data_IF_659227737938
#
_entry.id   IF_659227737938
#
_cell.length_a   1.000
_cell.length_b   1.000
_cell.length_c   1.000
_cell.angle_alpha   90.00
_cell.angle_beta   90.00
_cell.angle_gamma   90.00
#
_symmetry.space_group_name_H-M   'P 1'
#
loop_
_entity.id
_entity.type
_entity.pdbx_description
1 polymer ?
#
# COMPACT_ATOMS: atom_id res chain seq x y z
N UNK A 1 9.11 51.25 20.99
CA UNK A 1 10.74 51.60 20.57
C UNK A 1 10.98 51.17 19.07
N UNK A 2 10.73 52.08 17.99
CA UNK A 2 10.72 51.78 16.56
C UNK A 2 11.98 51.90 16.49
N UNK A 3 12.98 51.43 15.59
CA UNK A 3 14.06 51.75 14.85
C UNK A 3 13.85 51.20 13.56
N UNK A 4 13.37 51.79 12.67
CA UNK A 4 13.35 51.52 11.38
C UNK A 4 15.10 51.81 10.93
N UNK A 5 15.94 51.06 10.30
CA UNK A 5 16.69 51.52 9.40
C UNK A 5 16.60 51.04 7.97
N UNK A 6 17.39 51.94 7.20
CA UNK A 6 16.99 51.69 5.46
C UNK A 6 18.59 51.55 4.92
N UNK A 7 18.33 51.44 3.52
CA UNK A 7 19.36 51.63 2.91
C UNK A 7 20.47 50.49 2.41
N UNK A 8 20.18 49.89 0.87
CA UNK A 8 21.30 50.77 -0.29
C UNK A 8 20.97 49.71 -0.86
N UNK A 9 20.57 50.29 -2.45
CA UNK A 9 20.81 49.86 -3.56
C UNK A 9 22.27 50.63 -4.14
N UNK A 10 22.81 49.63 -4.82
CA UNK A 10 23.89 49.71 -5.78
C UNK A 10 23.69 49.00 -7.50
N UNK A 11 23.72 49.70 -8.10
CA UNK A 11 23.64 48.76 -9.71
C UNK A 11 24.90 48.37 -10.72
N UNK A 12 24.73 47.28 -11.08
CA UNK A 12 25.01 47.11 -12.22
C UNK A 12 27.18 47.01 -12.66
N UNK A 13 26.91 45.62 -13.55
CA UNK A 13 28.09 45.57 -13.89
C UNK A 13 27.86 44.11 -14.91
N UNK A 14 28.03 45.12 -15.92
CA UNK A 14 27.54 44.33 -17.40
C UNK A 14 28.99 43.44 -17.42
N UNK A 15 28.98 42.36 -17.82
CA UNK A 15 30.11 41.18 -18.29
C UNK A 15 29.98 40.47 -19.52
N UNK A 16 30.04 41.15 -20.55
CA UNK A 16 29.57 40.75 -21.87
C UNK A 16 30.73 39.50 -22.11
N UNK A 17 30.65 38.17 -21.73
CA UNK A 17 31.32 36.99 -22.14
C UNK A 17 30.66 36.36 -23.25
N UNK A 18 31.72 35.78 -24.37
CA UNK A 18 31.02 35.10 -25.33
C UNK A 18 30.59 34.09 -24.88
N UNK A 19 29.88 33.96 -26.05
CA UNK A 19 29.04 32.21 -26.30
C UNK A 19 29.95 31.16 -26.86
N UNK A 20 29.83 30.29 -25.99
CA UNK A 20 30.66 29.13 -26.64
C UNK A 20 30.37 28.51 -27.78
N UNK A 21 31.46 28.23 -28.70
CA UNK A 21 31.19 27.46 -29.74
C UNK A 21 30.39 26.19 -29.65
N UNK A 22 28.96 25.82 -30.13
CA UNK A 22 28.59 24.54 -29.92
C UNK A 22 28.91 23.88 -30.87
N UNK A 23 29.92 22.44 -30.78
CA UNK A 23 29.90 21.61 -31.41
C UNK A 23 29.01 20.50 -31.35
N UNK A 24 28.24 20.24 -33.00
CA UNK A 24 27.59 19.35 -32.55
C UNK A 24 28.20 18.18 -32.20
N UNK A 25 27.95 17.16 -31.26
CA UNK A 25 28.15 15.98 -30.17
C UNK A 25 26.39 15.22 -31.18
N UNK A 26 27.19 14.38 -32.11
CA UNK A 26 26.60 13.31 -32.92
C UNK A 26 26.14 12.24 -31.28
N UNK A 27 25.00 12.58 -30.84
CA UNK A 27 24.69 11.40 -30.22
C UNK A 27 24.07 10.09 -30.72
N UNK A 28 25.35 9.53 -30.72
CA UNK A 28 25.19 8.22 -31.16
C UNK A 28 24.32 7.37 -30.52
N UNK A 29 23.18 7.27 -31.48
CA UNK A 29 21.52 6.61 -31.12
C UNK A 29 22.09 5.35 -30.34
N UNK A 30 22.18 5.06 -28.98
CA UNK A 30 22.49 4.12 -28.07
C UNK A 30 21.49 3.36 -27.78
N UNK A 31 21.09 1.93 -28.78
CA UNK A 31 19.65 1.09 -28.83
C UNK A 31 19.36 1.12 -27.39
N UNK A 32 18.29 1.76 -27.28
CA UNK A 32 17.57 1.66 -25.80
C UNK A 32 17.81 0.31 -24.83
N UNK A 33 18.47 -0.13 -24.11
CA UNK A 33 18.62 -1.12 -23.10
C UNK A 33 17.47 -1.45 -22.89
N UNK A 34 16.31 -2.20 -23.23
CA UNK A 34 14.96 -2.17 -22.75
C UNK A 34 14.84 -2.96 -21.22
N UNK A 35 15.29 -2.59 -20.30
CA UNK A 35 15.30 -3.46 -19.09
C UNK A 35 14.34 -3.61 -18.94
N UNK A 36 14.09 -4.62 -18.63
CA UNK A 36 12.62 -5.67 -18.77
C UNK A 36 11.99 -5.36 -17.04
N UNK A 37 11.70 -4.03 -16.92
CA UNK A 37 11.36 -3.70 -15.60
C UNK A 37 9.99 -4.90 -15.26
N UNK A 38 10.98 -5.30 -13.83
CA UNK A 38 10.29 -6.46 -13.43
C UNK A 38 8.94 -6.20 -12.42
N UNK A 39 8.00 -5.91 -13.23
CA UNK A 39 6.66 -5.75 -12.53
C UNK A 39 6.36 -6.43 -11.34
N UNK A 40 5.38 -5.41 -9.76
CA UNK A 40 5.50 -6.34 -9.18
C UNK A 40 4.10 -6.82 -9.37
N UNK A 41 4.13 -7.92 -8.53
CA UNK A 41 2.13 -8.77 -8.63
C UNK A 41 2.07 -9.74 -7.85
N UNK A 42 0.86 -9.52 -7.21
CA UNK A 42 0.30 -11.31 -6.47
C UNK A 42 -0.70 -11.62 -7.00
N UNK A 43 -0.36 -13.28 -7.25
CA UNK A 43 -1.72 -13.99 -7.39
C UNK A 43 -2.40 -13.84 -6.02
N UNK A 44 -3.73 -13.91 -6.18
CA UNK A 44 -5.05 -14.02 -5.75
C UNK A 44 -5.34 -15.43 -5.55
N UNK A 45 -5.96 -15.85 -4.32
CA UNK A 45 -6.57 -17.07 -4.31
C UNK A 45 -7.76 -16.73 -3.84
N UNK A 46 -8.94 -17.81 -3.98
CA UNK A 46 -10.18 -17.32 -3.79
C UNK A 46 -9.90 -18.99 -2.60
N UNK A 47 -10.51 -19.06 -1.75
CA UNK A 47 -10.81 -20.25 -0.70
C UNK A 47 -12.34 -20.55 -0.98
N UNK A 48 -12.93 -21.63 -1.34
CA UNK A 48 -14.15 -21.83 -1.57
C UNK A 48 -14.11 -22.71 -0.71
N UNK A 49 -15.06 -23.14 0.20
CA UNK A 49 -15.52 -24.25 1.63
C UNK A 49 -16.64 -25.25 0.44
N UNK A 50 -15.90 -26.38 0.38
CA UNK A 50 -17.03 -27.06 -0.49
C UNK A 50 -18.07 -28.04 1.01
N UNK A 51 -18.88 -27.51 0.69
CA UNK A 51 -20.13 -27.88 1.65
C UNK A 51 -20.50 -29.39 1.60
N UNK A 52 -19.73 -30.19 2.09
CA UNK A 52 -19.69 -31.55 2.34
C UNK A 52 -21.20 -31.97 2.86
N UNK A 53 -22.31 -32.25 2.46
CA UNK A 53 -23.21 -32.38 3.17
C UNK A 53 -23.58 -33.29 3.54
N UNK A 54 -22.27 -33.45 4.70
CA UNK A 54 -22.42 -35.06 5.89
C UNK A 54 -23.70 -35.52 6.64
N UNK A 55 -24.14 -36.01 6.51
CA UNK A 55 -25.16 -36.99 7.01
C UNK A 55 -24.29 -36.86 9.12
N UNK A 56 -25.39 -36.18 9.55
CA UNK A 56 -25.61 -36.22 11.22
C UNK A 56 -24.41 -36.73 11.79
N UNK A 57 -23.62 -36.43 12.50
CA UNK A 57 -22.85 -36.91 13.77
C UNK A 57 -21.05 -37.17 13.28
N UNK A 58 -20.98 -36.59 11.85
CA UNK A 58 -19.37 -36.34 11.66
C UNK A 58 -19.18 -35.54 11.64
N UNK A 59 -17.93 -35.09 12.60
CA UNK A 59 -16.94 -33.48 12.38
C UNK A 59 -16.24 -33.43 11.61
N UNK A 60 -16.42 -33.71 10.16
CA UNK A 60 -15.66 -33.68 9.37
C UNK A 60 -15.09 -31.63 9.18
N UNK A 61 -14.16 -31.57 8.98
CA UNK A 61 -13.44 -30.41 8.53
C UNK A 61 -13.77 -30.12 7.05
N UNK A 62 -14.67 -29.28 6.55
CA UNK A 62 -15.04 -29.28 4.85
C UNK A 62 -13.58 -29.01 4.12
N UNK A 63 -13.32 -29.68 3.17
CA UNK A 63 -12.23 -29.43 2.23
C UNK A 63 -12.45 -28.17 1.83
N UNK A 64 -11.57 -27.41 2.03
CA UNK A 64 -11.31 -25.66 1.19
C UNK A 64 -10.73 -26.31 -0.50
N UNK A 65 -11.47 -25.66 -1.73
CA UNK A 65 -11.04 -25.64 -2.48
C UNK A 65 -10.59 -23.93 -2.89
N UNK A 66 -9.10 -24.34 -3.05
CA UNK A 66 -8.34 -22.96 -3.96
C UNK A 66 -8.62 -23.31 -5.72
N UNK A 67 -9.60 -21.70 -6.20
CA UNK A 67 -9.53 -21.49 -7.20
C UNK A 67 -8.49 -20.13 -7.07
N UNK A 68 -7.76 -20.39 -8.22
CA UNK A 68 -6.61 -18.87 -8.49
C UNK A 68 -7.93 -17.91 -9.91
N UNK A 69 -7.29 -16.62 -8.94
CA UNK A 69 -8.16 -15.46 -9.44
C UNK A 69 -7.07 -14.76 -10.51
N UNK A 70 -6.18 -15.26 -10.60
CA UNK A 70 -4.85 -14.54 -11.36
C UNK A 70 -4.09 -13.67 -10.33
N UNK A 71 -3.60 -12.92 -11.66
CA UNK A 71 -2.51 -11.87 -10.94
C UNK A 71 -2.78 -10.16 -11.14
N UNK A 72 -2.46 -9.73 -9.77
CA UNK A 72 -3.18 -8.33 -9.21
C UNK A 72 -1.73 -7.65 -9.52
N UNK A 73 -1.70 -6.28 -10.22
CA UNK A 73 -1.00 -5.72 -10.49
C UNK A 73 -0.52 -4.65 -9.05
N UNK A 74 0.84 -4.22 -8.83
CA UNK A 74 0.67 -3.71 -7.41
C UNK A 74 1.15 -2.36 -7.98
N UNK A 75 0.47 -1.22 -7.09
CA UNK A 75 1.28 0.35 -7.35
C UNK A 75 2.44 0.62 -6.36
N UNK A 76 3.03 1.31 -7.00
CA UNK A 76 4.33 1.91 -6.12
C UNK A 76 5.30 1.05 -7.60
N UNK A 77 4.97 0.28 -8.93
CA UNK A 77 6.07 -0.07 -9.60
C UNK A 77 6.71 -1.07 -9.53
N UNK A 78 7.80 -1.77 -9.95
CA UNK A 78 8.40 -2.61 -10.35
C UNK A 78 9.66 -3.08 -9.19
N UNK A 79 9.91 -2.18 -7.79
CA UNK A 79 10.89 -2.34 -7.13
C UNK A 79 10.57 -2.94 -6.01
N UNK A 80 9.65 -3.06 -5.43
CA UNK A 80 9.27 -3.39 -4.03
C UNK A 80 8.13 -4.70 -4.11
N UNK A 81 9.00 -6.21 -3.55
CA UNK A 81 8.42 -7.00 -3.34
C UNK A 81 7.33 -7.40 -2.44
N UNK A 82 6.48 -7.86 -2.86
CA UNK A 82 4.66 -7.93 -1.35
C UNK A 82 5.81 -9.08 -0.31
N UNK A 83 5.75 -8.41 0.74
CA UNK A 83 6.00 -9.50 1.71
C UNK A 83 5.03 -9.95 2.74
N UNK A 84 3.70 -8.89 2.76
CA UNK A 84 2.36 -9.28 3.35
C UNK A 84 1.63 -9.45 2.91
N UNK A 85 0.59 -9.99 2.78
CA UNK A 85 -1.10 -10.14 2.08
C UNK A 85 -1.91 -10.22 3.71
N UNK A 86 -2.72 -9.46 3.22
CA UNK A 86 -3.98 -9.41 4.64
C UNK A 86 -5.28 -9.62 3.93
N UNK A 87 -5.82 -10.44 4.29
CA UNK A 87 -7.61 -10.57 3.30
C UNK A 87 -8.05 -9.46 4.49
N UNK A 88 -9.41 -9.88 3.24
CA UNK A 88 -10.70 -9.10 3.95
C UNK A 88 -11.52 -8.40 2.35
N UNK A 89 -12.73 -7.69 2.78
CA UNK A 89 -13.35 -6.90 1.71
C UNK A 89 -12.75 -6.12 0.94
N UNK A 90 -11.43 -5.60 1.50
CA UNK A 90 -10.21 -4.83 0.68
C UNK A 90 -8.68 -5.59 1.04
N UNK A 91 -8.14 -5.88 0.02
CA UNK A 91 -7.19 -6.53 -0.05
C UNK A 91 -5.75 -5.25 0.69
N UNK A 92 -5.30 -5.80 1.60
CA UNK A 92 -3.79 -5.28 2.00
C UNK A 92 -2.94 -5.48 1.45
N UNK A 93 -1.95 -5.03 0.67
CA UNK A 93 -0.46 -5.63 0.50
C UNK A 93 0.75 -4.94 0.71
N UNK A 94 1.20 -4.96 1.98
CA UNK A 94 2.56 -4.89 2.36
C UNK A 94 3.68 -4.97 1.38
N UNK A 95 4.25 -4.25 1.19
CA UNK A 95 5.46 -4.55 0.41
C UNK A 95 6.52 -3.53 1.23
N UNK A 96 8.11 -4.20 0.94
CA UNK A 96 9.50 -3.72 1.30
C UNK A 96 10.52 -3.89 0.34
N UNK A 97 11.21 -3.16 0.21
CA UNK A 97 12.51 -2.98 -0.58
C UNK A 97 13.53 -3.79 -0.24
N UNK A 98 14.18 -3.21 1.10
CA UNK A 98 15.03 -4.22 1.67
C UNK A 98 15.07 -3.92 3.39
N UNK A 99 15.68 -4.90 4.17
CA UNK A 99 15.32 -5.16 5.33
C UNK A 99 15.23 -3.96 6.33
N UNK A 100 16.13 -2.80 5.69
CA UNK A 100 16.07 -1.54 6.66
C UNK A 100 15.03 -0.81 6.04
N UNK A 101 14.27 -0.94 5.24
CA UNK A 101 13.04 0.29 4.55
C UNK A 101 12.05 0.08 5.61
N UNK A 102 11.35 0.84 5.70
CA UNK A 102 9.95 1.26 6.67
C UNK A 102 8.68 0.31 6.10
N UNK A 103 9.09 0.37 4.89
CA UNK A 103 8.19 -0.82 3.95
C UNK A 103 6.79 0.32 3.69
N UNK A 104 6.32 -0.25 3.05
CA UNK A 104 4.59 0.70 2.93
C UNK A 104 3.63 -0.64 2.42
N UNK A 105 2.51 -0.29 3.21
CA UNK A 105 1.13 -0.81 2.62
C UNK A 105 0.15 0.24 1.53
N UNK A 106 -0.59 -1.05 0.45
CA UNK A 106 -1.16 -0.62 -0.24
C UNK A 106 -2.54 -1.16 -0.24
N UNK A 107 -4.26 -0.62 -0.63
CA UNK A 107 -5.18 -1.55 -0.11
C UNK A 107 -5.43 -1.32 -1.44
N UNK A 108 -6.62 -2.45 -2.05
CA UNK A 108 -7.38 -2.96 -3.25
C UNK A 108 -8.08 -3.29 -2.97
N UNK A 109 -9.22 -2.60 -3.60
CA UNK A 109 -10.86 -3.13 -3.63
C UNK A 109 -11.29 -3.42 -5.49
N UNK A 110 -12.14 -4.55 -5.15
CA UNK A 110 -12.34 -4.31 -6.34
C UNK A 110 -13.65 -3.78 -7.18
N UNK A 111 -13.48 -3.75 -8.73
CA UNK A 111 -14.08 -2.25 -9.11
C UNK A 111 -16.10 -3.23 -9.45
N UNK A 112 -16.48 -2.06 -8.78
CA UNK A 112 -17.89 -2.35 -8.74
C UNK A 112 -18.78 -3.52 -9.52
N UNK A 113 -19.86 -4.12 -8.87
CA UNK A 113 -21.06 -5.16 -9.44
C UNK A 113 -20.79 -6.12 -10.85
N UNK A 114 -19.52 -6.20 -11.48
CA UNK A 114 -18.79 -7.02 -11.99
C UNK A 114 -18.81 -8.57 -11.02
N UNK A 115 -19.44 -9.44 -11.30
CA UNK A 115 -19.80 -11.19 -10.62
C UNK A 115 -18.03 -11.64 -10.94
N UNK A 116 -17.11 -11.04 -11.50
CA UNK A 116 -16.17 -11.15 -12.00
C UNK A 116 -15.16 -11.71 -10.50
N UNK A 117 -14.53 -12.51 -10.83
CA UNK A 117 -13.45 -13.69 -9.96
C UNK A 117 -12.36 -13.06 -10.18
N UNK A 118 -11.70 -12.13 -11.15
CA UNK A 118 -10.32 -12.02 -11.51
C UNK A 118 -9.93 -10.66 -10.98
N UNK A 119 -8.25 -11.45 -10.32
CA UNK A 119 -7.66 -10.05 -9.92
C UNK A 119 -7.27 -9.13 -10.68
N UNK A 120 -7.22 -8.60 -11.76
CA UNK A 120 -7.13 -8.09 -12.54
C UNK A 120 -8.12 -7.01 -12.52
N UNK A 121 -9.47 -6.85 -11.83
CA UNK A 121 -10.52 -6.25 -11.18
C UNK A 121 -10.49 -5.59 -9.80
N UNK A 122 -9.39 -5.63 -9.16
CA UNK A 122 -8.63 -4.79 -8.55
C UNK A 122 -7.93 -3.47 -8.34
N UNK A 123 -8.64 -2.67 -7.65
CA UNK A 123 -7.98 -1.38 -8.35
C UNK A 123 -7.49 -0.87 -6.68
N UNK A 124 -6.59 0.31 -6.75
CA UNK A 124 -5.32 0.42 -5.66
C UNK A 124 -6.94 1.36 -4.79
N UNK A 125 -7.04 1.84 -3.45
CA UNK A 125 -7.87 2.44 -3.13
C UNK A 125 -7.29 2.76 -1.63
N UNK A 126 -7.65 3.90 -1.17
CA UNK A 126 -7.22 4.82 0.10
C UNK A 126 -6.03 5.31 0.11
N UNK A 127 -5.18 5.93 0.86
CA UNK A 127 -3.69 6.37 0.77
C UNK A 127 -2.93 5.35 1.01
N UNK A 128 -1.52 5.72 0.48
CA UNK A 128 -0.42 4.66 1.21
C UNK A 128 -0.19 4.63 2.71
N UNK A 129 0.13 3.43 3.11
CA UNK A 129 0.05 3.47 4.85
C UNK A 129 1.33 3.05 4.72
N UNK A 130 1.57 3.03 6.39
CA UNK A 130 3.11 2.56 6.83
C UNK A 130 3.02 0.74 6.67
N UNK A 131 4.30 0.13 6.57
CA UNK A 131 4.10 -1.57 6.81
C UNK A 131 3.45 -1.45 7.95
N UNK A 132 2.41 -2.68 7.93
CA UNK A 132 1.22 -2.59 8.79
C UNK A 132 1.95 -4.31 9.53
N UNK A 133 1.93 -3.79 11.32
CA UNK A 133 1.85 -5.12 11.81
C UNK A 133 0.56 -5.91 11.76
N UNK A 134 -0.28 -5.78 12.18
CA UNK A 134 -1.68 -6.37 11.76
C UNK A 134 -2.39 -5.65 10.98
N UNK A 135 -3.22 -6.19 10.30
CA UNK A 135 -4.73 -5.61 9.51
C UNK A 135 -5.79 -6.44 10.08
N UNK A 136 -7.04 -5.61 10.93
CA UNK A 136 -8.49 -6.45 11.35
C UNK A 136 -9.47 -6.15 10.60
N UNK A 137 -10.00 -7.06 10.21
CA UNK A 137 -11.41 -6.02 9.70
C UNK A 137 -12.79 -6.76 10.92
N UNK A 138 -13.70 -5.75 11.10
CA UNK A 138 -14.82 -6.25 12.18
C UNK A 138 -15.83 -7.65 10.95
N UNK A 139 -16.52 -7.57 11.35
CA UNK A 139 -17.43 -9.19 11.07
C UNK A 139 -18.69 -8.56 9.86
N UNK A 140 -18.62 -7.28 9.71
CA UNK A 140 -19.50 -6.74 8.50
C UNK A 140 -18.67 -6.95 7.31
N UNK A 141 -17.33 -6.41 7.75
CA UNK A 141 -16.27 -5.63 7.05
C UNK A 141 -16.20 -4.25 6.29
N UNK A 142 -17.13 -3.67 7.42
CA UNK A 142 -17.26 -2.37 6.95
C UNK A 142 -16.29 -1.80 7.48
N UNK A 143 -15.68 -1.73 8.81
CA UNK A 143 -14.25 -1.12 9.06
C UNK A 143 -12.95 -2.15 9.25
N UNK A 144 -11.91 -1.08 9.15
CA UNK A 144 -10.83 -1.52 8.96
C UNK A 144 -9.85 -0.90 10.15
N UNK A 145 -8.93 -1.72 11.03
CA UNK A 145 -8.34 -1.65 12.13
C UNK A 145 -6.50 -1.46 11.11
N UNK A 146 -6.07 -0.73 11.02
CA UNK A 146 -4.53 -1.05 10.81
C UNK A 146 -3.64 -0.48 11.58
N UNK A 147 -2.99 -1.60 12.31
CA UNK A 147 -1.75 -1.51 13.48
C UNK A 147 -0.54 -1.31 12.76
N UNK A 148 0.21 -0.30 13.02
CA UNK A 148 1.51 -0.28 13.15
C UNK A 148 2.44 0.27 13.85
N UNK A 149 3.09 -0.82 14.59
CA UNK A 149 3.74 -0.72 16.29
C UNK A 149 3.00 -0.76 17.08
N UNK A 150 2.69 0.70 17.87
CA UNK A 150 1.99 0.98 19.02
C UNK A 150 0.51 1.97 18.25
N UNK A 151 0.43 2.10 17.32
CA UNK A 151 -0.95 3.05 16.63
C UNK A 151 -1.62 2.12 15.56
N UNK A 152 -2.98 2.33 16.13
CA UNK A 152 -4.05 1.82 15.67
C UNK A 152 -5.01 3.02 14.83
N UNK A 153 -4.91 2.86 13.94
CA UNK A 153 -5.68 3.22 12.68
C UNK A 153 -7.01 3.29 12.06
N UNK A 154 -8.26 3.82 12.61
CA UNK A 154 -9.55 2.76 12.31
C UNK A 154 -9.79 3.18 10.41
N UNK A 155 -9.94 2.82 9.68
CA UNK A 155 -10.94 2.88 8.23
C UNK A 155 -12.31 2.32 8.23
N UNK A 156 -13.08 3.39 7.98
CA UNK A 156 -14.53 3.46 6.93
C UNK A 156 -14.21 2.47 5.30
N UNK A 157 -14.29 1.56 4.90
CA UNK A 157 -14.17 0.46 3.68
C UNK A 157 -15.85 0.32 3.19
N UNK A 158 -16.16 1.58 2.33
CA UNK A 158 -17.17 1.90 1.58
C UNK A 158 -16.79 1.47 0.09
N UNK A 159 -16.43 0.67 -0.75
CA UNK A 159 -16.32 1.04 -2.08
C UNK A 159 -16.49 1.66 -2.85
N UNK A 160 -15.93 2.66 -3.63
CA UNK A 160 -14.28 2.64 -3.94
C UNK A 160 -14.12 3.13 -2.70
N UNK A 161 -14.75 3.57 -1.76
CA UNK A 161 -13.67 4.75 -0.39
C UNK A 161 -13.46 3.76 0.44
N UNK A 162 -12.55 4.87 1.07
CA UNK A 162 -11.41 3.64 2.07
C UNK A 162 -11.14 4.83 3.35
N UNK A 163 -11.90 5.33 3.94
CA UNK A 163 -11.86 6.94 4.62
C UNK A 163 -10.98 6.75 6.07
N UNK A 164 -10.07 7.11 6.36
CA UNK A 164 -9.70 7.64 8.00
C UNK A 164 -11.05 8.28 8.80
N UNK A 165 -10.77 7.09 9.73
CA UNK A 165 -12.14 7.75 10.73
C UNK A 165 -11.25 8.13 11.95
N UNK A 166 -10.15 7.76 12.26
CA UNK A 166 -9.55 8.01 13.36
C UNK A 166 -8.27 7.16 13.99
N UNK A 167 -7.12 7.52 15.09
CA UNK A 167 -6.17 6.53 15.16
C UNK A 167 -5.63 6.71 17.03
N UNK A 168 -5.54 5.77 17.27
CA UNK A 168 -5.46 5.91 18.97
C UNK A 168 -3.74 5.10 19.34
N UNK A 169 -3.19 5.39 19.90
CA UNK A 169 -1.69 4.89 20.62
C UNK A 169 -2.36 4.12 21.52
N UNK A 170 -1.94 2.71 21.81
CA UNK A 170 -2.15 2.23 22.87
C UNK A 170 -1.22 2.10 23.86
N UNK A 171 0.07 2.52 23.90
CA UNK A 171 0.59 2.46 24.94
C UNK A 171 1.85 4.13 24.43
N UNK A 172 3.02 3.80 25.46
CA UNK A 172 3.40 5.47 25.43
C UNK A 172 5.16 4.64 25.10
N UNK A 173 5.55 5.63 23.77
CA UNK A 173 6.58 5.41 23.27
C UNK A 173 8.17 4.78 24.15
N UNK A 174 8.35 5.02 25.71
CA UNK A 174 8.87 4.26 26.82
C UNK A 174 8.63 2.66 26.62
N UNK A 175 7.77 2.46 26.51
CA UNK A 175 7.87 0.99 26.22
C UNK A 175 8.12 0.51 25.18
N UNK A 176 9.87 -0.33 24.80
CA UNK A 176 9.91 -1.09 24.30
C UNK A 176 9.47 -2.18 24.05
N UNK A 177 8.76 -2.79 24.44
CA UNK A 177 7.78 -3.99 23.56
C UNK A 177 6.18 -3.65 23.28
N UNK A 178 5.88 -2.56 23.42
CA UNK A 178 4.50 -1.91 23.02
C UNK A 178 3.96 -2.19 21.96
N UNK A 179 4.56 -3.47 20.98
CA UNK A 179 3.93 -4.15 19.71
C UNK A 179 2.81 -5.01 20.23
N UNK A 180 1.70 -4.22 19.43
CA UNK A 180 0.47 -5.16 19.35
C UNK A 180 0.83 -6.54 18.80
N UNK A 181 -0.15 -7.43 19.51
CA UNK A 181 0.10 -8.58 18.94
C UNK A 181 -1.30 -9.47 18.39
N UNK A 182 -2.25 -8.79 19.00
CA UNK A 182 -3.74 -8.81 18.12
C UNK A 182 -4.40 -7.85 18.47
N UNK A 183 -5.54 -7.68 17.99
CA UNK A 183 -6.41 -6.57 17.83
C UNK A 183 -8.05 -7.68 17.37
N UNK A 184 -9.20 -7.13 17.71
CA UNK A 184 -10.32 -7.41 17.14
C UNK A 184 -11.52 -6.51 17.41
N UNK A 185 -12.41 -5.90 16.97
CA UNK A 185 -13.77 -5.42 17.14
C UNK A 185 -14.58 -5.65 18.37
N UNK A 186 -15.50 -4.86 18.71
CA UNK A 186 -16.23 -5.51 19.89
C UNK A 186 -17.46 -5.27 19.60
N UNK A 187 -18.63 -5.61 19.36
CA UNK A 187 -20.14 -5.19 18.94
C UNK A 187 -20.63 -5.18 20.16
#
# INVERSE_FOLDING_TARGET
MSVDDDYSESEDASEMGMPPATMPIEIGKMPALQEKRKKSFVELHYLDTVENKSSEGSMSIPAATTTSLGYMNLRGGSRNLPVAVFGGPVVCVATKSQENDEGSAHFYTRKSDEKGTKASEYVATGPTLPFPDLVVWDDDGVYCAVIAHNRVAVYLSEPPSFVFMGSVRVALPSHADSRITSARFIH
#
